data_IF_908278346988
#
_entry.id   IF_908278346988
#
_cell.length_a   1.000
_cell.length_b   1.000
_cell.length_c   1.000
_cell.angle_alpha   90.00
_cell.angle_beta   90.00
_cell.angle_gamma   90.00
#
_symmetry.space_group_name_H-M   'P 1'
#
loop_
_entity.id
_entity.type
_entity.pdbx_description
1 polymer ?
#
# COMPACT_ATOMS: atom_id res chain seq x y z
N UNK A 1 7.22 9.97 19.34
CA UNK A 1 6.59 10.65 18.38
C UNK A 1 7.36 10.64 17.61
N UNK A 2 6.91 9.86 16.23
CA UNK A 2 7.98 9.92 14.97
C UNK A 2 7.62 11.64 14.58
N UNK A 3 8.62 12.17 13.83
CA UNK A 3 8.55 13.60 13.59
C UNK A 3 7.33 13.52 12.43
N UNK A 4 6.79 12.35 11.41
CA UNK A 4 5.59 12.86 10.51
C UNK A 4 4.11 12.13 11.81
N UNK A 5 4.19 11.72 12.92
CA UNK A 5 2.85 12.47 13.76
C UNK A 5 3.23 13.74 14.36
N UNK A 6 4.05 13.89 14.50
CA UNK A 6 4.25 15.79 14.73
C UNK A 6 3.74 16.36 14.24
N UNK A 7 4.15 16.29 12.75
CA UNK A 7 3.58 17.13 11.73
C UNK A 7 2.32 16.99 11.46
N UNK A 8 1.81 16.15 11.10
CA UNK A 8 -0.14 15.42 11.18
C UNK A 8 -0.66 15.87 12.14
N UNK A 9 0.11 16.31 13.73
CA UNK A 9 -0.86 16.41 14.39
C UNK A 9 -0.73 17.91 14.35
N UNK A 10 0.08 18.64 14.14
CA UNK A 10 0.65 20.15 14.09
C UNK A 10 -0.96 20.63 13.17
N UNK A 11 -0.44 20.14 11.92
CA UNK A 11 -1.62 20.02 10.75
C UNK A 11 -3.44 20.05 11.25
N UNK A 12 -3.61 18.98 11.84
CA UNK A 12 -4.74 18.70 12.71
C UNK A 12 -5.53 20.06 13.23
N UNK A 13 -4.40 19.76 14.32
CA UNK A 13 -4.93 21.16 15.08
C UNK A 13 -5.02 22.61 14.43
N UNK A 14 -3.99 22.92 13.61
CA UNK A 14 -4.17 24.08 12.84
C UNK A 14 -5.35 24.25 12.03
N UNK A 15 -5.84 23.69 11.46
CA UNK A 15 -7.09 22.83 11.10
C UNK A 15 -8.42 23.03 12.38
N UNK A 16 -8.14 22.43 12.55
CA UNK A 16 -9.74 23.06 14.34
C UNK A 16 -9.25 24.07 14.65
N UNK A 17 -8.38 24.83 14.89
CA UNK A 17 -8.10 26.22 15.35
C UNK A 17 -8.85 27.06 14.40
N UNK A 18 -8.76 26.78 13.04
CA UNK A 18 -9.13 28.02 11.84
C UNK A 18 -10.25 27.67 11.46
N UNK A 19 -11.01 26.48 11.67
CA UNK A 19 -12.39 26.05 11.51
C UNK A 19 -13.00 26.98 12.53
N UNK A 20 -12.88 26.76 13.75
CA UNK A 20 -13.22 27.30 15.04
C UNK A 20 -13.23 28.64 15.10
N UNK A 21 -12.48 29.48 14.11
CA UNK A 21 -12.51 30.76 14.02
C UNK A 21 -13.03 31.38 13.30
N UNK A 22 -13.50 30.41 12.08
CA UNK A 22 -14.31 30.98 10.64
C UNK A 22 -15.74 30.71 10.99
N UNK A 23 -15.65 29.75 11.34
CA UNK A 23 -17.02 28.72 11.18
C UNK A 23 -17.85 28.74 12.52
N UNK A 24 -16.84 28.74 13.42
CA UNK A 24 -17.50 29.00 15.06
C UNK A 24 -17.58 27.27 15.64
N UNK A 25 -17.45 26.98 17.00
CA UNK A 25 -17.59 25.69 17.59
C UNK A 25 -18.05 24.72 17.25
N UNK A 26 -19.10 25.06 16.84
CA UNK A 26 -20.07 23.53 16.47
C UNK A 26 -19.70 23.70 14.58
N UNK A 27 -18.67 23.89 14.05
CA UNK A 27 -18.40 23.47 12.97
C UNK A 27 -17.34 22.93 12.59
N UNK A 28 -16.44 23.17 14.22
CA UNK A 28 -15.24 22.49 14.41
C UNK A 28 -15.17 21.13 15.06
N UNK A 29 -16.43 20.62 15.79
CA UNK A 29 -17.21 19.60 16.66
C UNK A 29 -17.50 18.79 15.45
N UNK A 30 -18.27 19.28 14.57
CA UNK A 30 -18.92 18.46 13.35
C UNK A 30 -17.65 17.69 12.44
N UNK A 31 -16.32 18.57 12.26
CA UNK A 31 -15.29 17.87 11.66
C UNK A 31 -14.53 16.71 12.57
N UNK A 32 -14.58 17.32 14.04
CA UNK A 32 -14.08 16.19 14.76
C UNK A 32 -15.18 14.98 14.71
N UNK A 33 -16.23 15.26 15.00
CA UNK A 33 -17.50 14.07 14.73
C UNK A 33 -17.48 13.03 13.18
N UNK A 34 -17.02 13.42 11.99
CA UNK A 34 -16.96 13.56 10.94
C UNK A 34 -15.65 12.30 11.15
N UNK A 35 -14.93 12.42 11.28
CA UNK A 35 -13.71 12.18 11.47
C UNK A 35 -13.59 10.82 12.54
N UNK A 36 -14.39 10.64 13.60
CA UNK A 36 -14.60 9.79 14.62
C UNK A 36 -15.38 8.65 14.06
N UNK A 37 -16.32 8.94 13.39
CA UNK A 37 -17.65 8.25 12.15
C UNK A 37 -16.51 7.33 11.25
N UNK A 38 -15.89 8.12 10.18
CA UNK A 38 -15.09 7.71 9.71
C UNK A 38 -14.45 6.60 10.33
N UNK A 39 -13.50 6.68 11.65
CA UNK A 39 -12.54 5.97 12.18
C UNK A 39 -13.12 4.47 12.50
N UNK A 40 -14.40 4.60 13.10
CA UNK A 40 -15.57 3.96 13.41
C UNK A 40 -15.68 3.03 12.74
N UNK A 41 -15.63 3.30 11.56
CA UNK A 41 -16.27 2.46 9.70
C UNK A 41 -15.30 2.03 9.54
N UNK A 42 -13.82 2.32 9.92
CA UNK A 42 -12.62 2.00 9.36
C UNK A 42 -12.03 0.83 9.84
N UNK A 43 -12.22 0.93 11.64
CA UNK A 43 -11.51 0.01 12.59
C UNK A 43 -11.74 -1.37 12.52
N UNK A 44 -13.01 -2.00 12.38
CA UNK A 44 -13.27 -3.57 12.19
C UNK A 44 -11.90 -3.81 10.62
N UNK A 45 -12.58 -3.29 10.00
CA UNK A 45 -11.49 -3.59 8.45
C UNK A 45 -10.29 -3.62 8.53
N UNK A 46 -9.47 -2.19 9.79
CA UNK A 46 -7.98 -1.89 9.80
C UNK A 46 -7.94 -3.56 10.90
N UNK A 47 -8.65 -3.81 11.47
CA UNK A 47 -8.30 -4.84 12.74
C UNK A 47 -8.25 -6.00 12.01
N UNK A 48 -9.54 -6.59 10.99
CA UNK A 48 -9.07 -7.91 9.73
C UNK A 48 -7.69 -7.97 8.92
N UNK A 49 -7.46 -6.43 8.88
CA UNK A 49 -6.31 -6.23 7.57
C UNK A 49 -4.99 -6.72 8.40
N UNK A 50 -4.88 -5.96 9.58
CA UNK A 50 -3.53 -6.65 10.21
C UNK A 50 -3.26 -8.07 11.09
N UNK A 51 -4.93 -8.68 11.08
CA UNK A 51 -4.89 -10.06 11.89
C UNK A 51 -4.24 -11.15 10.68
N UNK A 52 -4.71 -10.62 9.06
CA UNK A 52 -4.28 -11.12 7.92
C UNK A 52 -3.05 -11.01 7.83
N UNK A 53 -2.55 -9.73 8.08
CA UNK A 53 -1.49 -9.58 7.71
C UNK A 53 0.06 -10.40 8.91
N UNK A 54 -0.55 -10.86 10.19
CA UNK A 54 -0.01 -11.42 11.05
C UNK A 54 -0.02 -12.83 10.94
N UNK A 55 -1.06 -13.26 10.55
CA UNK A 55 -1.34 -15.15 10.08
C UNK A 55 -0.54 -15.29 8.54
N UNK A 56 -0.69 -14.39 7.58
CA UNK A 56 0.09 -14.53 6.44
C UNK A 56 2.00 -14.72 7.02
N UNK A 57 2.57 -13.76 7.62
CA UNK A 57 3.88 -13.54 8.65
C UNK A 57 4.01 -15.01 9.14
N UNK A 58 3.17 -15.62 9.61
CA UNK A 58 3.69 -16.83 10.64
C UNK A 58 3.12 -18.35 9.79
N UNK A 59 1.94 -18.18 8.31
CA UNK A 59 1.66 -19.35 7.95
C UNK A 59 2.53 -19.14 6.08
N UNK A 60 3.20 -18.25 5.93
CA UNK A 60 4.07 -18.98 4.93
C UNK A 60 5.49 -18.48 5.29
N UNK A 61 5.64 -20.08 4.85
CA UNK A 61 7.57 -20.43 5.41
C UNK A 61 8.54 -19.46 4.84
N UNK A 62 9.04 -19.19 5.21
CA UNK A 62 10.14 -17.76 4.58
C UNK A 62 10.96 -18.96 3.54
N UNK A 63 11.21 -20.03 3.43
CA UNK A 63 11.65 -20.87 2.56
C UNK A 63 10.85 -20.87 1.21
N UNK A 64 9.79 -20.56 1.89
CA UNK A 64 8.81 -20.42 -0.33
C UNK A 64 8.87 -19.31 -0.25
N UNK A 65 8.88 -18.18 0.34
CA UNK A 65 9.19 -16.50 0.09
C UNK A 65 10.74 -16.32 -1.08
N UNK A 66 11.67 -17.06 -0.15
CA UNK A 66 12.75 -17.27 -0.56
C UNK A 66 13.19 -17.90 -1.84
N UNK A 67 12.19 -18.98 -1.90
CA UNK A 67 12.44 -19.26 -3.33
C UNK A 67 11.17 -18.79 -4.77
N UNK A 68 10.54 -18.33 -4.36
CA UNK A 68 9.44 -17.52 -5.55
C UNK A 68 9.78 -16.15 -5.48
N UNK A 69 10.06 -15.48 -4.15
CA UNK A 69 10.62 -13.71 -5.06
C UNK A 69 11.66 -13.87 -3.98
N UNK A 70 12.66 -14.34 -3.59
CA UNK A 70 13.57 -14.18 -3.46
C UNK A 70 15.08 -13.66 -4.51
N UNK A 71 16.15 -12.06 -3.60
CA UNK A 71 17.21 -12.06 -4.74
C UNK A 71 17.31 -12.40 -5.90
N UNK A 72 17.76 -14.01 -6.08
CA UNK A 72 17.96 -15.18 -6.65
C UNK A 72 17.28 -15.23 -7.94
N UNK A 73 15.79 -15.06 -7.93
CA UNK A 73 14.99 -15.38 -8.59
C UNK A 73 14.68 -14.59 -9.87
N UNK A 74 15.47 -13.01 -9.56
CA UNK A 74 15.37 -12.30 -10.97
C UNK A 74 14.06 -11.77 -11.66
N UNK A 75 13.79 -12.02 -12.84
CA UNK A 75 12.72 -11.96 -13.08
C UNK A 75 11.84 -12.40 -12.99
N UNK A 76 11.61 -13.95 -12.36
CA UNK A 76 10.26 -14.80 -11.85
C UNK A 76 9.80 -13.98 -10.97
N UNK A 77 11.35 -13.79 -9.96
CA UNK A 77 10.19 -13.13 -8.48
C UNK A 77 9.41 -11.52 -8.87
N UNK A 78 9.79 -10.88 -10.22
CA UNK A 78 9.46 -10.30 -10.65
C UNK A 78 7.98 -9.92 -10.85
N UNK A 79 7.83 -11.37 -11.79
CA UNK A 79 6.39 -11.69 -12.31
C UNK A 79 5.55 -12.01 -11.16
N UNK A 80 6.32 -12.97 -10.13
CA UNK A 80 5.31 -13.66 -8.67
C UNK A 80 5.05 -12.53 -7.91
N UNK A 81 5.28 -11.07 -7.55
CA UNK A 81 5.10 -9.96 -6.76
C UNK A 81 4.15 -9.34 -7.64
N UNK A 82 4.04 -9.48 -9.25
CA UNK A 82 3.31 -8.91 -9.82
C UNK A 82 2.22 -9.64 -10.12
N UNK A 83 1.82 -10.55 -9.77
CA UNK A 83 1.00 -11.66 -9.69
C UNK A 83 0.02 -11.32 -8.55
N UNK A 84 1.03 -11.58 -7.65
CA UNK A 84 -0.10 -11.51 -6.25
C UNK A 84 -0.54 -10.42 -5.79
N UNK A 85 0.36 -9.10 -6.23
CA UNK A 85 -0.54 -7.31 -6.44
C UNK A 85 -1.61 -7.58 -7.00
N UNK A 86 -1.44 -8.12 -8.03
CA UNK A 86 -2.78 -7.93 -9.08
C UNK A 86 -3.93 -8.46 -8.31
N UNK A 87 -4.14 -9.47 -7.38
CA UNK A 87 -4.88 -10.16 -7.19
C UNK A 87 -5.37 -9.45 -5.42
N UNK A 88 -4.18 -9.30 -5.18
CA UNK A 88 -4.24 -8.87 -3.51
C UNK A 88 -5.35 -8.12 -2.99
N UNK A 89 -6.51 -8.97 -1.91
CA UNK A 89 -7.36 -7.92 -1.83
C UNK A 89 -7.06 -6.68 -0.85
N UNK A 90 -7.41 -6.02 -0.53
CA UNK A 90 -7.55 -4.70 0.94
C UNK A 90 -6.43 -3.52 0.27
N UNK A 91 -6.72 -2.68 1.39
CA UNK A 91 -5.87 -1.78 1.21
C UNK A 91 -4.21 -1.30 1.65
N UNK A 92 -4.00 -0.34 1.54
CA UNK A 92 -2.09 0.22 2.14
C UNK A 92 -1.88 -1.09 3.29
N UNK A 93 -2.87 -0.33 4.58
CA UNK A 93 -2.95 -0.47 5.42
C UNK A 93 -2.02 -1.75 6.04
N UNK A 94 -2.86 -3.23 5.15
CA UNK A 94 -2.51 -4.78 5.05
C UNK A 94 -1.20 -4.85 4.09
N UNK A 95 -1.21 -4.01 2.88
CA UNK A 95 0.23 -4.57 2.09
C UNK A 95 1.23 -3.62 2.34
N UNK A 96 1.91 -2.46 3.02
CA UNK A 96 2.61 -2.41 3.13
C UNK A 96 3.25 -2.84 4.50
N UNK A 97 2.41 -3.21 5.61
CA UNK A 97 3.40 -4.57 6.75
C UNK A 97 3.19 -5.45 6.04
N UNK A 98 2.70 -6.47 5.23
CA UNK A 98 2.63 -7.67 5.02
C UNK A 98 4.25 -7.78 3.48
N UNK A 99 4.18 -6.28 2.39
CA UNK A 99 5.40 -6.15 2.20
C UNK A 99 6.79 -6.40 2.70
N UNK A 100 6.82 -5.44 3.87
CA UNK A 100 7.96 -5.65 5.14
C UNK A 100 8.69 -6.65 5.86
N UNK A 101 7.39 -7.72 6.07
CA UNK A 101 7.42 -8.81 6.38
C UNK A 101 8.19 -9.54 5.41
N UNK A 102 7.19 -9.84 4.08
CA UNK A 102 8.49 -10.34 2.69
C UNK A 102 9.83 -10.14 2.35
N UNK A 103 9.90 -8.33 2.73
CA UNK A 103 11.42 -8.27 2.65
C UNK A 103 12.12 -8.85 3.87
N UNK A 104 11.65 -9.03 5.07
CA UNK A 104 12.43 -9.46 6.12
C UNK A 104 12.83 -10.71 6.19
N UNK A 105 12.13 -11.34 5.51
CA UNK A 105 12.08 -12.80 5.04
C UNK A 105 13.07 -13.13 3.63
N UNK A 106 13.42 -12.22 3.04
CA UNK A 106 14.31 -12.23 2.22
C UNK A 106 14.06 -11.75 0.76
N UNK A 107 12.71 -11.82 0.76
CA UNK A 107 12.19 -11.51 -0.53
C UNK A 107 13.09 -10.52 -1.11
N UNK A 108 13.07 -10.42 -2.72
CA UNK A 108 13.68 -9.42 -3.80
C UNK A 108 13.36 -7.97 -3.30
N UNK A 109 14.20 -6.52 -3.93
CA UNK A 109 13.38 -5.59 -4.03
C UNK A 109 12.65 -5.39 -4.94
N UNK A 110 13.37 -6.20 -5.86
CA UNK A 110 12.01 -5.53 -7.08
C UNK A 110 10.99 -6.77 -7.23
N UNK A 111 10.59 -7.69 -6.31
CA UNK A 111 9.73 -8.52 -6.64
C UNK A 111 8.47 -7.86 -5.67
N UNK A 112 9.22 -6.76 -4.45
CA UNK A 112 8.72 -6.42 -3.57
C UNK A 112 7.93 -5.05 -4.00
N UNK A 113 8.81 -4.10 -4.92
CA UNK A 113 8.42 -3.08 -5.72
C UNK A 113 7.16 -4.11 -6.63
N UNK A 114 7.37 -4.70 -7.64
CA UNK A 114 6.73 -5.01 -8.42
C UNK A 114 5.19 -6.02 -7.91
N UNK A 115 5.41 -5.97 -6.69
CA UNK A 115 4.15 -6.33 -5.78
C UNK A 115 2.85 -5.17 -5.74
N UNK A 116 4.19 -4.73 -5.05
CA UNK A 116 3.00 -2.89 -4.61
C UNK A 116 2.67 -2.01 -5.57
N UNK A 117 3.42 -1.88 -6.69
CA UNK A 117 2.97 -1.20 -7.65
C UNK A 117 1.67 -2.20 -8.44
N UNK A 118 1.71 -3.43 -8.35
CA UNK A 118 0.65 -3.85 -9.46
C UNK A 118 -0.70 -4.13 -8.49
N UNK A 119 -0.73 -4.26 -6.86
CA UNK A 119 -1.19 -4.19 -6.22
C UNK A 119 -1.99 -2.35 -6.23
N UNK A 120 -1.27 -1.72 -6.58
CA UNK A 120 -1.65 -0.46 -6.91
C UNK A 120 -2.67 -0.03 -8.02
N UNK A 121 -1.85 -0.36 -8.98
CA UNK A 121 -1.89 -0.31 -10.65
C UNK A 121 -3.12 -0.86 -11.36
N UNK A 122 -2.95 -2.43 -11.09
CA UNK A 122 -3.39 -3.82 -12.28
C UNK A 122 -4.51 -4.66 -10.89
N UNK A 123 -4.44 -4.01 -9.88
CA UNK A 123 -5.50 -4.76 -8.80
C UNK A 123 -6.87 -5.08 -9.28
N UNK A 124 -7.42 -6.32 -9.51
CA UNK A 124 -8.36 -7.00 -10.20
C UNK A 124 -9.77 -6.46 -8.70
N UNK A 125 -9.06 -6.81 -7.75
CA UNK A 125 -10.45 -5.94 -6.35
C UNK A 125 -10.64 -4.44 -6.90
N UNK A 126 -9.79 -4.13 -6.54
CA UNK A 126 -9.87 -2.68 -6.95
C UNK A 126 -11.24 -2.05 -8.24
N UNK A 127 -10.45 -2.74 -9.72
CA UNK A 127 -10.93 -3.00 -10.67
C UNK A 127 -12.61 -2.87 -10.86
N UNK A 128 -12.68 -4.09 -9.86
CA UNK A 128 -14.19 -4.99 -9.97
C UNK A 128 -15.23 -3.98 -9.11
N UNK A 129 -14.56 -3.46 -7.82
CA UNK A 129 -15.45 -3.09 -6.65
C UNK A 129 -15.13 -1.78 -6.65
N UNK A 130 -14.46 -0.71 -6.98
CA UNK A 130 -14.03 0.63 -7.20
C UNK A 130 -14.23 1.01 -8.29
N UNK A 131 -13.18 0.76 -9.34
CA UNK A 131 -13.23 1.42 -10.86
C UNK A 131 -14.52 1.67 -11.59
N UNK A 132 -14.93 0.10 -11.65
CA UNK A 132 -15.93 0.30 -12.50
C UNK A 132 -16.98 0.78 -12.18
N UNK A 133 -18.04 0.96 -10.79
CA UNK A 133 -18.82 1.46 -10.35
C UNK A 133 -18.70 2.93 -9.99
N UNK A 134 -17.79 3.41 -10.12
CA UNK A 134 -17.67 4.60 -9.96
C UNK A 134 -16.63 5.37 -11.13
N UNK A 135 -16.17 4.72 -12.05
CA UNK A 135 -15.43 5.56 -13.49
C UNK A 135 -16.32 4.79 -14.30
N UNK A 136 -16.79 3.87 -14.34
CA UNK A 136 -17.24 3.26 -15.77
C UNK A 136 -16.12 2.02 -16.13
N UNK A 137 -16.85 1.25 -17.05
CA UNK A 137 -15.85 0.04 -17.80
C UNK A 137 -14.35 0.50 -18.50
N UNK A 138 -15.19 1.52 -19.37
CA UNK A 138 -14.54 1.82 -20.57
C UNK A 138 -13.05 2.35 -19.71
N UNK A 139 -13.35 3.65 -18.94
CA UNK A 139 -12.40 3.99 -18.31
C UNK A 139 -11.35 3.18 -17.75
N UNK A 140 -12.19 2.34 -16.79
CA UNK A 140 -11.67 1.39 -15.88
C UNK A 140 -10.36 0.59 -16.41
N UNK A 141 -10.80 -0.25 -17.94
CA UNK A 141 -10.58 -1.29 -17.99
C UNK A 141 -9.17 -0.30 -18.89
N UNK A 142 -9.42 0.72 -19.59
CA UNK A 142 -8.13 1.54 -20.49
C UNK A 142 -7.52 1.69 -19.36
N UNK A 143 -7.62 2.07 -18.58
CA UNK A 143 -6.53 2.39 -16.89
C UNK A 143 -5.76 1.06 -16.66
N UNK A 144 -6.65 0.11 -16.40
CA UNK A 144 -5.66 -1.14 -16.05
C UNK A 144 -4.85 -2.00 -17.02
N UNK A 145 -5.14 -1.55 -18.83
CA UNK A 145 -4.38 -2.41 -19.84
C UNK A 145 -3.14 -0.87 -20.06
N UNK A 146 -3.61 0.38 -19.82
CA UNK A 146 -2.09 1.27 -20.15
C UNK A 146 -1.58 1.04 -18.72
N UNK A 147 -1.44 0.61 -18.00
CA UNK A 147 -0.79 -0.06 -16.41
C UNK A 147 -0.21 -1.49 -16.39
N UNK A 148 -0.62 -2.22 -17.42
CA UNK A 148 -0.40 -3.78 -16.98
C UNK A 148 0.92 -4.11 -17.21
N UNK A 149 1.64 -3.29 -18.14
CA UNK A 149 3.36 -3.54 -18.09
C UNK A 149 3.98 -3.16 -17.05
N UNK A 150 3.70 -1.73 -16.01
CA UNK A 150 4.16 -0.67 -15.48
C UNK A 150 4.85 -1.73 -13.51
N UNK A 151 4.73 -3.02 -13.52
CA UNK A 151 4.94 -3.42 -12.34
C UNK A 151 5.85 -4.05 -12.65
N UNK A 152 5.76 -4.94 -13.69
CA UNK A 152 6.71 -5.26 -14.14
C UNK A 152 7.87 -4.74 -14.41
N UNK A 153 7.84 -3.34 -15.14
CA UNK A 153 9.38 -2.42 -15.61
C UNK A 153 9.74 -1.56 -14.13
N UNK A 154 8.59 -1.71 -13.22
CA UNK A 154 9.02 -0.94 -11.68
C UNK A 154 9.74 -2.02 -11.05
N UNK A 155 9.51 -3.30 -11.08
CA UNK A 155 10.24 -4.39 -10.57
C UNK A 155 11.55 -4.53 -11.36
N UNK A 156 11.69 -4.46 -12.20
CA UNK A 156 13.24 -4.71 -13.05
C UNK A 156 13.72 -3.64 -12.76
N UNK A 157 13.28 -2.39 -12.81
CA UNK A 157 13.94 -1.33 -12.46
C UNK A 157 14.34 -0.70 -10.91
N UNK A 158 13.46 -1.81 -9.88
CA UNK A 158 13.88 -1.01 -8.55
C UNK A 158 15.03 -1.53 -8.07
N UNK A 159 15.79 -2.52 -8.57
CA UNK A 159 17.41 -3.45 -7.77
C UNK A 159 18.46 -1.92 -7.99
N UNK A 160 18.55 -2.05 -8.97
CA UNK A 160 19.68 -0.59 -9.33
C UNK A 160 19.55 0.51 -8.90
N UNK A 161 18.10 1.03 -8.69
CA UNK A 161 17.42 2.49 -7.59
C UNK A 161 17.89 2.22 -6.25
N UNK A 162 17.43 1.31 -5.90
CA UNK A 162 17.63 0.76 -4.41
C UNK A 162 18.82 1.43 -3.97
N UNK A 163 19.93 0.25 -4.90
CA UNK A 163 21.37 0.29 -4.63
C UNK A 163 21.71 1.56 -4.65
N UNK A 164 21.91 2.51 -5.35
CA UNK A 164 22.18 3.98 -5.85
C UNK A 164 21.33 4.29 -4.79
N UNK A 165 20.50 4.89 -4.18
CA UNK A 165 19.98 5.25 -2.91
C UNK A 165 20.99 4.87 -1.59
N UNK A 166 20.95 3.79 -1.46
CA UNK A 166 22.03 3.09 -0.53
C UNK A 166 23.23 3.51 0.16
N UNK A 167 23.71 3.87 -1.26
CA UNK A 167 24.96 4.20 -1.27
C UNK A 167 25.26 5.79 -1.15
N UNK A 168 23.93 6.82 -1.99
CA UNK A 168 24.16 8.11 -1.37
C UNK A 168 23.72 8.18 -0.42
N UNK A 169 22.87 7.51 0.59
CA UNK A 169 22.30 8.07 1.70
C UNK A 169 23.06 7.28 2.36
N UNK A 170 24.35 6.77 2.47
CA UNK A 170 24.77 5.89 3.35
C UNK A 170 24.56 4.81 4.45
N UNK A 171 23.22 4.16 3.85
CA UNK A 171 22.92 3.44 4.70
C UNK A 171 23.19 2.15 4.37
#
# INVERSE_FOLDING_TARGET
MDVTMLVISIGAAGLFVYAWWRNGRRSALQGVRWGGNMLWSLLPRLLLGFAVAGLVQVLVPEAVVLQVMGKETGIQGVLVGTALGTVAPGGPFIWYPVAASLLQAGAGVGAIVAFLVAWSATNIYVLLVWRIPFLGTSLSVALMIAALATPVLAGLMAPPVFDWLVVLIGA
#
